data_IF_034902562536
#
_entry.id   IF_034902562536
#
_cell.length_a   1.000
_cell.length_b   1.000
_cell.length_c   1.000
_cell.angle_alpha   90.00
_cell.angle_beta   90.00
_cell.angle_gamma   90.00
#
_symmetry.space_group_name_H-M   'P 1'
#
loop_
_entity.id
_entity.type
_entity.pdbx_description
1 polymer ?
#
# COMPACT_ATOMS: atom_id res chain seq x y z
N UNK A 1 -19.01 1.22 -16.58
CA UNK A 1 -18.78 2.80 -16.18
C UNK A 1 -17.67 3.07 -16.66
N UNK A 2 -17.75 4.34 -17.42
CA UNK A 2 -16.45 5.12 -17.41
C UNK A 2 -15.61 6.12 -16.36
N UNK A 3 -14.81 5.83 -15.18
CA UNK A 3 -14.40 6.91 -14.35
C UNK A 3 -13.73 8.08 -14.86
N UNK A 4 -13.74 8.58 -13.90
CA UNK A 4 -12.46 9.84 -13.88
C UNK A 4 -11.36 9.76 -13.45
N UNK A 5 -10.14 10.15 -14.04
CA UNK A 5 -8.72 9.83 -13.59
C UNK A 5 -8.78 11.34 -13.40
N UNK A 6 -7.77 11.32 -12.57
CA UNK A 6 -7.33 12.73 -11.50
C UNK A 6 -5.63 12.49 -11.21
N UNK A 7 -5.14 13.20 -11.83
CA UNK A 7 -3.40 13.25 -11.61
C UNK A 7 -2.54 14.32 -11.12
N UNK A 8 -1.84 14.62 -10.44
CA UNK A 8 -1.21 15.26 -9.87
C UNK A 8 0.71 15.17 -9.99
N UNK A 9 0.98 15.58 -10.71
CA UNK A 9 2.46 15.65 -10.84
C UNK A 9 3.19 16.49 -9.87
N UNK A 10 3.79 16.38 -9.05
CA UNK A 10 4.95 16.57 -7.56
C UNK A 10 5.92 16.41 -7.69
N UNK A 11 6.39 17.78 -7.77
CA UNK A 11 7.60 18.42 -8.23
C UNK A 11 8.51 18.52 -6.51
N UNK A 12 7.75 18.15 -5.20
CA UNK A 12 8.52 17.96 -3.98
C UNK A 12 7.17 17.35 -3.31
N UNK A 13 7.71 17.43 -1.92
CA UNK A 13 6.76 16.96 -0.62
C UNK A 13 5.32 18.02 -0.64
N UNK A 14 4.50 17.27 -0.63
CA UNK A 14 3.39 18.03 -0.81
C UNK A 14 2.16 17.27 0.40
N UNK A 15 1.41 18.63 0.84
CA UNK A 15 0.35 18.54 1.90
C UNK A 15 -0.72 19.27 1.00
N UNK A 16 -1.84 17.97 1.20
CA UNK A 16 -3.44 18.83 0.58
C UNK A 16 -4.15 18.66 1.46
N UNK A 17 -5.11 19.74 1.92
CA UNK A 17 -6.20 19.78 2.25
C UNK A 17 -7.54 19.64 1.91
N UNK A 18 -7.72 18.86 2.47
CA UNK A 18 -9.63 17.91 2.02
C UNK A 18 -10.56 18.34 2.76
N UNK A 19 -11.73 19.10 2.58
CA UNK A 19 -12.98 19.62 3.19
C UNK A 19 -13.92 18.62 3.42
N UNK A 20 -13.87 17.23 2.21
CA UNK A 20 -14.29 16.15 2.49
C UNK A 20 -13.61 15.39 1.41
N UNK A 21 -13.33 14.25 1.91
CA UNK A 21 -12.64 13.40 0.64
C UNK A 21 -13.63 12.24 0.60
N UNK A 22 -14.48 11.91 -1.12
CA UNK A 22 -14.86 10.89 -1.68
C UNK A 22 -14.65 10.66 -2.90
N UNK A 23 -13.76 9.55 -2.88
CA UNK A 23 -13.08 8.69 -4.50
C UNK A 23 -14.20 8.33 -4.77
N UNK A 24 -15.08 7.79 -5.71
CA UNK A 24 -16.20 7.01 -5.94
C UNK A 24 -15.86 5.82 -7.06
N UNK A 25 -16.10 4.10 -7.18
CA UNK A 25 -15.81 3.29 -7.94
C UNK A 25 -15.54 3.37 -8.85
N UNK A 26 -14.77 3.27 -9.84
CA UNK A 26 -14.03 3.48 -11.09
C UNK A 26 -13.12 5.06 -10.98
N UNK A 27 -12.89 5.97 -10.34
CA UNK A 27 -12.57 6.81 -10.34
C UNK A 27 -10.98 6.16 -10.18
N UNK A 28 -9.80 7.26 -10.58
CA UNK A 28 -8.40 7.24 -10.38
C UNK A 28 -7.57 8.75 -9.73
N UNK A 29 -7.24 8.44 -8.84
CA UNK A 29 -6.66 9.69 -8.06
C UNK A 29 -5.04 8.98 -8.10
N UNK A 30 -3.81 9.99 -9.11
CA UNK A 30 -2.79 9.52 -9.23
C UNK A 30 -1.62 10.35 -8.89
N UNK A 31 -0.52 9.93 -7.91
CA UNK A 31 0.24 11.33 -7.74
C UNK A 31 1.60 10.93 -8.18
N UNK A 32 2.15 11.11 -9.14
CA UNK A 32 3.14 10.93 -9.93
C UNK A 32 4.40 11.72 -9.70
N UNK A 33 5.74 11.48 -10.17
CA UNK A 33 6.58 12.32 -10.06
C UNK A 33 7.73 11.76 -8.38
N UNK A 34 7.48 10.92 -7.45
CA UNK A 34 8.61 10.50 -7.09
C UNK A 34 8.21 11.13 -5.22
N UNK A 35 7.76 12.38 -5.32
CA UNK A 35 7.68 12.60 -4.39
C UNK A 35 6.51 12.14 -3.20
N UNK A 36 6.71 12.83 -2.18
CA UNK A 36 5.69 12.34 -0.91
C UNK A 36 4.79 13.16 -1.09
N UNK A 37 3.35 12.76 -0.23
CA UNK A 37 1.80 13.29 -0.49
C UNK A 37 0.91 13.25 1.04
N UNK A 38 0.92 14.06 1.72
CA UNK A 38 0.05 14.34 3.22
C UNK A 38 -1.47 14.31 2.59
N UNK A 39 -2.48 13.62 2.93
CA UNK A 39 -3.56 14.25 2.47
C UNK A 39 -4.68 14.06 3.86
N UNK A 40 -4.64 15.58 4.35
CA UNK A 40 -5.25 15.68 5.36
C UNK A 40 -7.12 16.27 5.10
N UNK A 41 -7.51 15.20 5.80
CA UNK A 41 -8.90 14.86 5.43
C UNK A 41 -9.76 15.73 6.60
N UNK A 42 -10.69 17.06 6.36
CA UNK A 42 -11.09 17.48 7.20
C UNK A 42 -12.26 17.37 7.36
N UNK A 43 -13.38 18.01 8.25
CA UNK A 43 -14.68 17.52 8.20
C UNK A 43 -15.05 16.50 9.61
N UNK A 44 -16.06 16.78 9.46
CA UNK A 44 -16.91 15.08 10.75
C UNK A 44 -17.59 14.29 9.90
N UNK A 45 -17.91 14.14 8.40
CA UNK A 45 -18.55 12.94 7.80
C UNK A 45 -17.36 12.04 7.11
N UNK A 46 -17.86 10.85 7.49
CA UNK A 46 -17.03 9.72 6.38
C UNK A 46 -16.79 9.94 5.21
N UNK A 47 -15.12 9.83 4.93
CA UNK A 47 -14.86 9.89 3.74
C UNK A 47 -14.33 8.25 3.45
N UNK A 48 -14.17 8.37 2.27
CA UNK A 48 -14.18 7.34 0.88
C UNK A 48 -13.51 7.26 0.35
N UNK A 49 -12.94 6.23 0.21
CA UNK A 49 -11.82 5.84 -1.37
C UNK A 49 -12.78 4.74 -1.79
N UNK A 50 -13.91 4.53 -3.02
CA UNK A 50 -14.25 3.48 -3.32
C UNK A 50 -13.17 2.93 -5.08
N UNK A 51 -12.75 4.19 -5.13
CA UNK A 51 -11.66 4.16 -6.11
C UNK A 51 -10.54 3.61 -6.41
N UNK A 52 -9.60 4.20 -7.21
CA UNK A 52 -7.92 3.78 -7.29
C UNK A 52 -7.43 4.52 -6.53
N UNK A 53 -6.40 4.51 -5.98
CA UNK A 53 -5.37 5.61 -5.70
C UNK A 53 -4.13 4.79 -5.73
N UNK A 54 -3.32 5.94 -6.67
CA UNK A 54 -2.10 5.23 -6.77
C UNK A 54 -0.51 6.51 -6.60
N UNK A 55 0.19 6.22 -5.86
CA UNK A 55 1.40 7.51 -5.53
C UNK A 55 3.01 6.71 -6.05
N UNK A 56 3.71 7.67 -6.80
CA UNK A 56 4.90 6.92 -7.01
C UNK A 56 5.70 7.05 -5.50
N UNK A 57 5.18 7.92 -4.59
CA UNK A 57 6.10 7.89 -3.51
C UNK A 57 5.29 7.72 -2.29
N UNK A 58 5.53 8.08 -0.79
CA UNK A 58 5.07 7.50 -0.25
C UNK A 58 3.87 8.39 0.12
N UNK A 59 2.82 7.95 0.37
CA UNK A 59 1.30 8.52 0.39
C UNK A 59 0.12 8.94 2.01
N UNK A 60 0.12 9.23 2.41
CA UNK A 60 -0.79 9.43 3.74
C UNK A 60 -1.80 9.82 3.78
N UNK A 61 -3.27 9.27 4.35
CA UNK A 61 -4.10 9.76 4.26
C UNK A 61 -4.78 10.08 5.74
N UNK A 62 -4.78 11.20 6.61
CA UNK A 62 -5.44 11.36 7.77
C UNK A 62 -7.10 12.05 8.00
N UNK A 63 -7.82 11.19 8.71
CA UNK A 63 -8.83 11.81 8.32
C UNK A 63 -9.12 11.74 10.46
N UNK A 64 -8.41 13.35 11.07
CA UNK A 64 -8.73 13.04 12.90
C UNK A 64 -10.27 13.74 13.04
N UNK A 65 -10.87 14.25 11.75
CA UNK A 65 -12.19 14.54 12.29
C UNK A 65 -13.45 13.41 12.16
N UNK A 66 -13.17 12.43 11.44
CA UNK A 66 -13.84 11.25 10.91
C UNK A 66 -14.04 10.01 10.45
N UNK A 67 -14.83 9.09 10.27
CA UNK A 67 -14.20 7.85 10.05
C UNK A 67 -13.82 7.46 8.16
N UNK A 68 -12.76 7.05 8.11
CA UNK A 68 -12.12 6.66 6.81
C UNK A 68 -12.52 5.15 6.33
N UNK A 69 -13.28 5.45 4.94
CA UNK A 69 -13.74 3.92 4.33
C UNK A 69 -12.80 3.64 3.20
N UNK A 70 -12.34 2.48 3.33
CA UNK A 70 -11.51 2.11 2.09
C UNK A 70 -11.39 0.85 1.31
N UNK A 71 -13.51 1.04 0.11
CA UNK A 71 -13.49 -0.01 -0.10
C UNK A 71 -13.08 -0.48 -2.04
N UNK A 72 -12.34 0.50 -2.06
CA UNK A 72 -11.36 0.49 -3.39
C UNK A 72 -9.77 -0.06 -3.19
N UNK A 73 -8.54 0.13 -4.07
CA UNK A 73 -7.68 0.45 -3.32
C UNK A 73 -6.79 1.77 -3.73
N UNK A 74 -5.31 1.10 -2.78
CA UNK A 74 -4.29 2.16 -2.30
C UNK A 74 -3.13 1.84 -2.52
N UNK A 75 -1.92 2.59 -3.40
CA UNK A 75 -0.99 1.62 -3.62
C UNK A 75 -0.45 3.21 -3.84
N UNK A 76 1.39 2.59 -3.03
CA UNK A 76 2.27 3.74 -3.05
C UNK A 76 3.32 2.95 -2.82
N UNK A 77 4.78 3.66 -2.53
CA UNK A 77 5.99 3.33 -2.13
C UNK A 77 5.90 2.96 -0.68
N UNK A 78 5.40 3.64 -0.31
CA UNK A 78 4.68 3.59 1.75
C UNK A 78 3.43 4.05 1.39
N UNK A 79 2.69 3.60 2.27
CA UNK A 79 0.72 4.02 2.81
C UNK A 79 1.30 3.95 3.78
N UNK A 80 0.09 5.14 4.07
CA UNK A 80 -0.85 5.46 5.66
C UNK A 80 -1.84 5.40 5.97
N UNK A 81 -3.28 5.28 6.71
CA UNK A 81 -4.34 5.26 6.39
C UNK A 81 -4.65 5.85 7.67
N UNK A 82 -5.17 6.45 8.48
CA UNK A 82 -5.41 7.13 9.76
C UNK A 82 -6.42 8.14 9.59
N UNK A 83 -7.60 7.48 10.75
CA UNK A 83 -8.50 8.08 11.61
C UNK A 83 -7.94 9.23 12.41
N UNK A 84 -6.62 9.38 12.29
CA UNK A 84 -5.84 10.47 13.45
C UNK A 84 -5.15 11.51 12.98
N UNK A 85 -5.17 12.47 13.62
CA UNK A 85 -4.02 13.48 12.35
C UNK A 85 -2.72 13.46 13.00
N UNK A 86 -2.12 13.71 11.28
CA UNK A 86 -0.60 13.70 11.83
C UNK A 86 0.13 14.79 12.81
N UNK A 87 0.56 14.65 14.11
CA UNK A 87 1.18 15.73 14.33
C UNK A 87 2.58 16.65 14.01
N UNK A 88 2.85 15.43 13.17
CA UNK A 88 3.54 16.78 12.32
C UNK A 88 3.95 15.78 10.65
N UNK A 89 3.41 16.70 9.54
CA UNK A 89 3.64 16.03 8.00
C UNK A 89 4.78 16.00 7.76
N UNK A 90 6.30 16.93 8.03
CA UNK A 90 7.20 16.89 7.48
C UNK A 90 7.82 15.42 7.81
N UNK A 91 7.75 15.25 9.54
CA UNK A 91 8.33 14.20 10.26
C UNK A 91 7.48 12.57 9.38
N UNK A 92 7.04 12.77 8.98
CA UNK A 92 5.97 11.54 8.31
C UNK A 92 6.36 11.25 6.53
N UNK A 93 6.78 12.62 6.04
CA UNK A 93 7.27 12.93 4.67
C UNK A 93 8.87 11.98 4.46
N UNK A 94 9.41 12.95 5.55
CA UNK A 94 10.87 12.76 5.52
C UNK A 94 11.54 11.02 6.11
N UNK A 95 10.39 10.21 6.33
CA UNK A 95 10.55 8.83 6.87
C UNK A 95 11.22 8.51 8.09
N UNK A 96 10.77 10.01 8.53
CA UNK A 96 11.50 9.73 10.24
C UNK A 96 10.23 9.23 11.19
N UNK A 97 10.92 9.00 12.21
CA UNK A 97 10.01 8.30 12.81
C UNK A 97 8.33 9.74 13.31
N UNK A 98 7.08 9.57 13.49
CA UNK A 98 6.12 10.23 13.53
C UNK A 98 5.06 9.45 14.21
N UNK A 99 4.76 10.64 14.43
CA UNK A 99 3.18 10.70 15.32
C UNK A 99 1.89 10.81 14.98
N UNK A 100 1.00 10.08 15.58
CA UNK A 100 -0.40 10.24 14.81
C UNK A 100 -1.32 10.72 16.40
N UNK A 101 -2.38 11.13 16.23
CA UNK A 101 -2.92 11.50 17.77
C UNK A 101 -4.42 12.22 17.09
N UNK A 102 -5.54 11.66 17.57
CA UNK A 102 -6.58 11.94 17.71
C UNK A 102 -6.85 13.46 18.40
N UNK A 103 -7.22 14.41 17.54
CA UNK A 103 -7.82 15.67 18.50
C UNK A 103 -9.28 15.63 18.81
N UNK A 104 -9.80 15.03 17.79
CA UNK A 104 -11.15 15.13 17.93
C UNK A 104 -11.66 14.65 18.94
N UNK A 105 -13.13 14.81 19.42
CA UNK A 105 -13.89 13.79 20.47
C UNK A 105 -15.18 13.02 19.76
N UNK A 106 -15.03 11.81 19.87
CA UNK A 106 -16.27 10.71 19.39
C UNK A 106 -15.50 9.16 18.85
N UNK A 107 -16.07 8.71 18.67
CA UNK A 107 -15.89 7.39 17.76
C UNK A 107 -15.70 7.42 16.49
N UNK A 108 -14.12 7.27 15.87
CA UNK A 108 -14.05 7.48 14.36
C UNK A 108 -13.54 6.15 14.07
N UNK A 109 -13.77 5.46 12.92
CA UNK A 109 -13.54 3.91 12.49
C UNK A 109 -12.96 4.00 11.36
N UNK A 110 -11.66 3.31 11.40
CA UNK A 110 -10.75 3.04 10.22
C UNK A 110 -11.46 1.66 9.43
N UNK A 111 -11.96 1.36 8.46
CA UNK A 111 -12.24 0.68 7.74
C UNK A 111 -11.55 0.30 6.56
N UNK A 112 -11.48 -0.29 6.42
CA UNK A 112 -10.59 -1.44 5.26
C UNK A 112 -11.17 -2.67 4.68
N UNK A 113 -11.79 -2.09 3.30
CA UNK A 113 -12.43 -3.75 2.41
C UNK A 113 -12.24 -4.06 1.06
N UNK A 114 -10.87 -2.54 0.88
CA UNK A 114 -10.62 -3.21 -0.05
C UNK A 114 -8.58 -3.45 -0.06
N UNK A 115 -8.30 -2.81 -1.11
CA UNK A 115 -6.45 -3.53 -0.78
C UNK A 115 -6.02 -2.04 -0.52
N UNK A 116 -4.63 -2.29 -0.08
CA UNK A 116 -3.57 -1.49 0.68
C UNK A 116 -2.05 -2.20 0.23
N UNK A 117 -1.73 -1.07 -0.84
CA UNK A 117 -0.29 -1.66 -1.04
C UNK A 117 0.95 -0.84 -0.97
N UNK A 118 1.80 -1.60 0.03
CA UNK A 118 3.29 -0.32 -0.12
C UNK A 118 4.40 -1.17 -1.11
N UNK A 119 4.24 -0.66 -2.22
CA UNK A 119 5.70 -1.63 -3.00
C UNK A 119 7.24 -1.04 -2.44
N UNK A 120 7.63 -0.50 -1.91
CA UNK A 120 9.04 -0.32 -1.37
C UNK A 120 8.88 0.31 -0.13
N UNK A 121 8.02 0.01 0.89
CA UNK A 121 8.37 0.61 2.20
C UNK A 121 6.79 -0.25 3.50
N UNK A 122 6.37 0.12 3.75
CA UNK A 122 5.67 0.27 5.06
C UNK A 122 4.08 0.53 4.57
N UNK A 123 3.02 -0.61 4.68
CA UNK A 123 1.88 0.12 4.91
C UNK A 123 1.04 0.06 6.65
N UNK A 124 0.38 1.37 6.92
CA UNK A 124 -0.01 1.75 8.22
C UNK A 124 -1.53 1.97 8.06
N UNK A 125 -1.56 1.31 8.79
CA UNK A 125 -3.71 1.63 9.43
C UNK A 125 -3.76 1.65 10.64
N UNK A 126 -4.11 2.92 11.15
CA UNK A 126 -3.90 3.44 12.56
C UNK A 126 -5.27 4.30 12.68
N UNK A 127 -5.91 3.65 14.16
CA UNK A 127 -7.24 4.76 14.32
C UNK A 127 -7.46 4.34 15.62
N UNK A 128 -8.68 5.05 16.56
CA UNK A 128 -9.32 4.23 17.75
C UNK A 128 -9.85 2.95 17.62
N UNK A 129 -10.56 2.67 16.39
CA UNK A 129 -11.00 1.39 15.90
C UNK A 129 -10.71 1.54 14.52
N UNK A 130 -10.19 -0.06 14.29
CA UNK A 130 -9.46 -0.25 13.22
C UNK A 130 -9.86 -1.54 12.30
N UNK A 131 -11.01 -1.65 11.74
CA UNK A 131 -11.70 -2.95 11.10
C UNK A 131 -11.02 -3.04 9.74
N UNK A 132 -10.44 -4.18 9.47
CA UNK A 132 -9.80 -4.87 8.08
C UNK A 132 -10.97 -5.96 8.15
N UNK A 133 -11.59 -5.67 6.98
CA UNK A 133 -12.93 -7.07 6.82
C UNK A 133 -12.03 -8.35 6.26
N UNK A 134 -13.29 -9.05 5.91
CA UNK A 134 -13.23 -10.62 5.66
C UNK A 134 -12.32 -10.18 4.10
N UNK A 135 -12.61 -9.53 3.08
CA UNK A 135 -12.07 -9.26 1.54
C UNK A 135 -10.92 -8.42 1.47
N UNK A 136 -10.61 -7.74 2.76
CA UNK A 136 -9.32 -6.85 2.15
C UNK A 136 -8.38 -7.52 2.32
N UNK A 137 -7.25 -6.82 1.50
CA UNK A 137 -5.56 -7.20 1.52
C UNK A 137 -5.02 -5.83 1.99
N UNK A 138 -4.04 -6.46 2.65
CA UNK A 138 -3.04 -5.19 3.45
C UNK A 138 -1.61 -6.16 2.96
N UNK A 139 -0.95 -5.55 1.95
CA UNK A 139 0.55 -6.15 1.20
C UNK A 139 1.65 -4.82 1.55
N UNK A 140 2.73 -5.33 1.87
CA UNK A 140 3.65 -5.08 2.11
C UNK A 140 5.07 -5.50 1.79
N UNK A 141 6.08 -4.59 0.62
CA UNK A 141 7.86 -5.44 0.67
C UNK A 141 8.33 -5.21 2.30
N UNK A 142 7.89 -3.83 2.75
CA UNK A 142 8.27 -3.88 4.42
C UNK A 142 7.61 -4.28 5.48
N UNK A 143 7.07 -3.56 6.26
CA UNK A 143 5.90 -4.02 7.25
C UNK A 143 4.83 -3.82 7.17
N UNK A 144 3.61 -4.84 7.24
CA UNK A 144 2.41 -3.88 7.76
C UNK A 144 1.97 -4.00 8.90
N UNK A 145 1.36 -2.54 9.47
CA UNK A 145 1.65 -2.60 10.96
C UNK A 145 -0.14 -1.92 11.09
N UNK A 146 -0.44 -2.37 12.03
CA UNK A 146 -1.80 -2.02 12.19
C UNK A 146 -2.09 -1.70 14.00
N UNK A 147 -2.90 -0.24 14.20
CA UNK A 147 -2.63 0.62 14.98
C UNK A 147 -3.75 0.72 15.83
N UNK A 148 -4.35 0.66 16.97
CA UNK A 148 -5.92 0.54 18.15
C UNK A 148 -5.60 1.74 18.99
N UNK A 149 -5.56 2.91 19.08
CA UNK A 149 -5.18 4.00 19.74
C UNK A 149 -5.45 5.44 19.56
N UNK A 150 -5.71 6.23 20.68
CA UNK A 150 -5.58 7.51 20.65
C UNK A 150 -4.85 8.35 19.90
N UNK A 151 -3.64 7.77 20.37
CA UNK A 151 -1.88 8.16 19.84
C UNK A 151 -1.39 6.89 19.57
N UNK A 152 -0.77 7.08 17.95
CA UNK A 152 0.29 6.15 18.28
C UNK A 152 1.54 7.05 17.16
N UNK A 153 2.14 5.88 17.45
CA UNK A 153 3.89 6.18 16.94
C UNK A 153 4.02 5.61 15.91
N UNK A 154 5.01 5.87 15.62
CA UNK A 154 5.97 4.83 14.01
C UNK A 154 6.83 5.38 14.45
N UNK A 155 8.09 4.62 15.07
CA UNK A 155 9.54 4.60 15.12
C UNK A 155 10.39 5.01 14.01
N UNK A 156 11.02 5.76 13.60
CA UNK A 156 12.38 5.89 12.21
C UNK A 156 12.55 4.03 12.34
N UNK A 157 13.01 3.73 12.96
CA UNK A 157 13.97 2.51 12.96
C UNK A 157 13.35 1.21 14.69
N UNK A 158 14.20 0.31 14.28
CA UNK A 158 14.15 -0.45 15.77
C UNK A 158 13.46 -1.57 15.66
N UNK A 159 13.27 -2.88 16.50
CA UNK A 159 13.18 -4.29 16.21
C UNK A 159 11.79 -4.13 16.07
N UNK A 160 10.99 -3.02 17.42
CA UNK A 160 9.24 -2.65 16.98
C UNK A 160 9.22 -1.11 16.86
N UNK A 161 8.79 -0.91 15.87
CA UNK A 161 8.47 0.20 15.75
C UNK A 161 6.96 1.23 16.03
N UNK A 162 6.18 0.74 16.32
CA UNK A 162 4.75 -0.13 16.49
C UNK A 162 4.41 1.02 17.82
N UNK A 163 3.32 1.82 18.23
CA UNK A 163 3.19 2.46 20.10
C UNK A 163 2.03 3.22 19.91
N UNK A 164 1.43 2.30 20.71
CA UNK A 164 0.24 3.00 21.35
C UNK A 164 -0.16 3.62 22.95
N UNK A 165 -0.83 5.08 22.76
CA UNK A 165 -1.34 5.21 24.20
C UNK A 165 -2.60 5.55 24.21
N UNK A 166 -3.81 6.07 25.26
CA UNK A 166 -4.75 5.96 25.67
C UNK A 166 -5.50 4.78 26.03
N UNK A 167 -7.04 4.94 26.30
CA UNK A 167 -7.29 4.13 27.11
C UNK A 167 -8.28 3.27 26.42
N UNK A 168 -8.49 3.60 25.27
CA UNK A 168 -9.25 2.80 24.24
C UNK A 168 -8.41 2.57 22.84
N UNK A 169 -8.95 1.91 22.30
CA UNK A 169 -7.79 0.98 21.44
C UNK A 169 -8.24 -0.43 20.54
N UNK A 170 -8.99 -0.49 19.54
CA UNK A 170 -8.99 -2.08 19.30
C UNK A 170 -8.87 -1.75 17.48
N UNK A 171 -7.91 -3.37 17.19
CA UNK A 171 -7.78 -3.88 16.15
C UNK A 171 -8.37 -4.84 15.69
N UNK A 172 -9.33 -5.04 14.60
CA UNK A 172 -10.47 -6.64 14.18
C UNK A 172 -9.94 -6.55 12.99
N UNK A 173 -9.49 -7.60 12.42
CA UNK A 173 -8.39 -8.05 11.57
C UNK A 173 -9.23 -9.57 10.94
N UNK A 174 -10.19 -9.24 10.18
CA UNK A 174 -10.98 -10.04 9.27
C UNK A 174 -10.64 -10.78 7.89
N UNK A 175 -9.11 -9.60 7.39
CA UNK A 175 -8.68 -9.92 5.66
C UNK A 175 -7.19 -10.90 5.67
N UNK A 176 -6.73 -10.48 5.12
CA UNK A 176 -5.30 -10.76 5.15
C UNK A 176 -4.03 -9.85 5.06
N UNK A 177 -3.04 -9.65 5.73
CA UNK A 177 -2.30 -9.20 6.29
C UNK A 177 -0.76 -9.70 5.90
N UNK A 178 -0.03 -9.07 4.79
CA UNK A 178 1.12 -9.68 4.57
C UNK A 178 2.55 -8.52 3.90
N UNK A 179 3.46 -9.12 4.39
CA UNK A 179 4.59 -8.40 4.60
C UNK A 179 5.91 -9.09 5.45
N UNK A 180 7.17 -8.52 5.31
CA UNK A 180 8.20 -8.93 5.69
C UNK A 180 7.97 -8.97 7.35
N UNK A 181 7.46 -8.22 7.84
CA UNK A 181 6.73 -8.25 9.44
C UNK A 181 5.70 -7.78 9.04
N UNK A 182 4.88 -8.10 10.54
CA UNK A 182 3.63 -7.46 10.48
C UNK A 182 3.20 -6.98 12.19
N UNK A 183 3.07 -6.13 12.61
CA UNK A 183 3.38 -5.25 13.60
C UNK A 183 1.66 -4.92 14.15
N UNK A 184 1.03 -5.51 15.10
CA UNK A 184 -0.41 -5.30 15.70
C UNK A 184 -0.51 -4.69 16.96
N UNK A 185 -0.67 -3.04 17.55
CA UNK A 185 -1.05 -2.51 18.44
C UNK A 185 -1.62 -2.03 19.00
N UNK A 186 -2.79 -2.47 20.06
CA UNK A 186 -3.97 -1.70 20.41
C UNK A 186 -3.81 -1.31 22.09
N UNK A 187 -4.80 -0.98 22.66
CA UNK A 187 -5.25 -0.32 23.87
C UNK A 187 -5.73 -1.50 24.64
N UNK A 188 -6.81 -2.04 23.47
CA UNK A 188 -7.62 -2.91 24.65
C UNK A 188 -7.88 -3.74 23.92
N UNK A 189 -8.15 -4.15 22.94
CA UNK A 189 -8.52 -5.23 22.19
C UNK A 189 -7.48 -5.77 20.36
N UNK A 190 -6.80 -6.98 20.29
CA UNK A 190 -6.63 -6.66 19.15
C UNK A 190 -7.16 -8.77 18.84
N UNK A 191 -8.63 -8.56 17.98
CA UNK A 191 -9.07 -9.96 17.21
C UNK A 191 -8.77 -10.01 15.86
N UNK A 192 -8.16 -11.43 15.76
CA UNK A 192 -8.10 -11.89 14.41
C UNK A 192 -8.72 -13.18 14.05
N UNK A 193 -9.38 -13.00 13.35
CA UNK A 193 -10.29 -14.00 12.51
C UNK A 193 -9.26 -14.41 10.87
N UNK A 194 -8.97 -13.88 10.90
CA UNK A 194 -8.25 -13.55 9.49
C UNK A 194 -7.00 -14.12 9.03
N UNK A 195 -6.21 -13.78 8.15
CA UNK A 195 -4.53 -14.41 7.96
C UNK A 195 -3.71 -12.95 8.03
N UNK A 196 -2.89 -13.38 8.81
CA UNK A 196 -1.91 -12.61 8.99
C UNK A 196 -0.56 -13.20 8.99
N UNK A 197 0.51 -12.68 8.17
CA UNK A 197 1.36 -13.69 7.33
C UNK A 197 2.70 -12.77 7.22
N UNK A 198 4.19 -12.75 8.21
CA UNK A 198 5.19 -12.35 7.77
C UNK A 198 6.23 -12.91 8.42
N UNK A 199 7.61 -12.85 8.20
CA UNK A 199 8.91 -13.70 9.32
C UNK A 199 9.00 -13.09 10.52
N UNK A 200 8.59 -11.87 10.84
CA UNK A 200 8.04 -11.95 12.44
C UNK A 200 6.63 -11.05 12.76
N UNK A 201 5.83 -11.81 13.21
CA UNK A 201 4.17 -11.27 14.12
C UNK A 201 4.59 -10.56 14.87
N UNK A 202 3.87 -9.75 15.47
CA UNK A 202 4.46 -8.74 16.95
C UNK A 202 2.59 -8.50 17.35
N UNK A 203 2.41 -8.59 18.18
CA UNK A 203 1.00 -8.36 18.85
C UNK A 203 1.08 -7.76 20.19
N UNK A 204 0.63 -6.97 20.31
CA UNK A 204 0.62 -6.12 21.83
C UNK A 204 -0.41 -5.51 22.22
N UNK A 205 -1.14 -5.47 23.60
CA UNK A 205 -1.94 -4.67 23.90
C UNK A 205 -1.74 -3.98 25.34
N UNK A 206 -2.13 -3.06 25.10
CA UNK A 206 -2.12 -2.02 27.05
C UNK A 206 -2.56 -3.11 27.89
N UNK A 207 -2.71 -2.33 29.12
CA UNK A 207 -2.85 -3.15 30.64
C UNK A 207 -4.12 -3.37 30.63
N UNK A 208 -4.31 -4.97 31.03
CA UNK A 208 -5.79 -5.49 31.00
C UNK A 208 -6.60 -5.54 29.82
N UNK A 209 -5.68 -5.45 28.31
CA UNK A 209 -6.43 -5.65 27.30
C UNK A 209 -6.25 -7.26 26.68
N UNK A 210 -6.59 -7.54 26.03
CA UNK A 210 -6.82 -9.49 25.03
C UNK A 210 -6.70 -8.48 24.05
N UNK A 211 -5.72 -10.13 23.31
CA UNK A 211 -5.54 -10.54 22.14
C UNK A 211 -5.88 -11.77 21.58
N UNK A 212 -6.90 -11.63 21.33
CA UNK A 212 -7.83 -12.79 20.43
C UNK A 212 -7.82 -13.59 19.00
N UNK A 213 -7.06 -14.58 19.10
CA UNK A 213 -7.04 -15.57 17.86
C UNK A 213 -8.28 -16.27 17.63
N UNK A 214 -9.41 -16.05 17.08
CA UNK A 214 -10.52 -16.29 16.62
C UNK A 214 -10.38 -17.75 15.63
N UNK A 215 -10.78 -18.46 16.11
CA UNK A 215 -11.59 -20.10 15.37
C UNK A 215 -10.72 -19.95 13.52
N UNK A 216 -11.14 -18.98 12.93
CA UNK A 216 -10.89 -19.16 11.80
C UNK A 216 -9.42 -18.22 11.36
N UNK A 217 -8.80 -17.36 12.15
CA UNK A 217 -7.73 -16.77 12.26
C UNK A 217 -6.53 -17.41 12.78
N UNK A 218 -5.69 -17.15 11.47
CA UNK A 218 -4.57 -18.15 10.67
C UNK A 218 -2.97 -17.05 11.17
N UNK A 219 -2.09 -16.95 12.00
CA UNK A 219 -0.95 -16.48 11.94
C UNK A 219 0.16 -17.20 11.63
N UNK A 220 0.89 -16.47 10.28
CA UNK A 220 1.93 -17.52 9.85
C UNK A 220 3.42 -16.59 10.06
N UNK A 221 4.58 -17.37 10.92
CA UNK A 221 5.65 -16.46 11.67
C UNK A 221 6.47 -16.85 12.46
N UNK A 222 7.19 -16.14 13.11
CA UNK A 222 7.86 -16.03 14.05
C UNK A 222 7.01 -14.98 15.13
N UNK A 223 6.27 -15.49 15.75
CA UNK A 223 5.41 -14.31 16.51
C UNK A 223 5.63 -14.31 18.17
N UNK A 224 5.56 -13.05 18.93
CA UNK A 224 6.02 -12.58 20.00
C UNK A 224 4.85 -11.38 20.31
N UNK A 225 4.29 -12.09 21.75
CA UNK A 225 3.27 -11.37 21.87
C UNK A 225 3.39 -11.00 23.40
N UNK A 226 2.85 -9.55 23.51
CA UNK A 226 2.61 -8.97 24.92
C UNK A 226 1.37 -8.37 25.14
N UNK A 227 0.87 -9.05 26.24
CA UNK A 227 -0.50 -8.82 26.37
C UNK A 227 -1.16 -10.14 27.24
N UNK A 228 -2.27 -10.32 27.69
CA UNK A 228 -3.02 -11.54 27.66
C UNK A 228 -3.71 -12.16 26.04
N UNK A 229 -3.21 -13.48 26.23
CA UNK A 229 -3.53 -13.66 24.76
C UNK A 229 -4.40 -15.34 25.20
N UNK A 230 -5.27 -15.17 24.09
CA UNK A 230 -6.10 -16.58 23.79
C UNK A 230 -6.69 -16.93 22.46
N UNK A 231 -6.14 -18.34 22.54
CA UNK A 231 -6.09 -18.70 20.65
C UNK A 231 -7.00 -19.46 20.75
N UNK A 232 -7.72 -19.95 19.67
CA UNK A 232 -9.08 -20.50 19.34
C UNK A 232 -7.92 -20.48 18.00
N UNK A 233 -7.69 -19.93 17.34
CA UNK A 233 -6.88 -20.34 15.85
C UNK A 233 -5.91 -20.96 15.61
N UNK A 234 -5.40 -20.83 14.20
CA UNK A 234 -4.05 -21.36 14.45
C UNK A 234 -2.96 -20.42 14.19
N UNK A 235 -1.60 -20.95 14.61
CA UNK A 235 -0.36 -20.32 14.49
C UNK A 235 0.60 -21.21 13.85
N UNK A 236 0.98 -21.00 13.06
CA UNK A 236 1.77 -21.72 12.31
C UNK A 236 3.37 -20.89 12.19
N UNK A 237 4.42 -21.75 13.00
CA UNK A 237 5.53 -21.22 13.16
C UNK A 237 6.27 -21.09 11.63
N UNK A 238 7.31 -20.65 11.84
CA UNK A 238 8.05 -20.61 9.84
C UNK A 238 9.10 -21.55 10.15
N UNK A 239 8.44 -22.66 9.38
CA UNK A 239 9.34 -23.34 8.96
C UNK A 239 10.45 -23.24 8.63
N UNK A 240 11.51 -23.75 9.00
CA UNK A 240 12.67 -23.62 8.60
C UNK A 240 13.18 -24.30 7.16
N UNK A 241 12.42 -24.39 6.39
CA UNK A 241 12.64 -24.65 4.69
C UNK A 241 11.83 -23.82 4.16
N UNK A 242 10.75 -23.09 4.37
CA UNK A 242 9.58 -22.22 3.17
C UNK A 242 9.99 -20.85 3.89
N UNK A 243 10.15 -20.82 4.63
CA UNK A 243 10.13 -19.01 4.51
C UNK A 243 11.26 -18.79 3.23
N UNK A 244 10.45 -17.84 2.41
CA UNK A 244 11.09 -16.75 1.63
C UNK A 244 11.62 -16.20 2.15
N UNK A 245 12.76 -16.04 2.52
CA UNK A 245 13.70 -15.32 3.04
C UNK A 245 13.44 -14.13 1.67
N UNK A 246 12.87 -12.69 1.86
CA UNK A 246 12.90 -11.52 1.29
C UNK A 246 14.83 -11.65 1.36
N UNK A 247 15.40 -11.61 -0.37
CA UNK A 247 16.16 -11.60 -0.88
C UNK A 247 17.17 -10.38 -0.07
N UNK A 248 17.49 -10.09 1.19
CA UNK A 248 18.19 -8.79 1.78
C UNK A 248 18.62 -8.06 0.49
N UNK A 249 18.43 -6.81 -0.15
CA UNK A 249 19.06 -5.81 -1.15
C UNK A 249 20.31 -5.55 -0.48
N UNK A 250 21.33 -6.56 -0.98
CA UNK A 250 22.78 -6.08 -0.61
C UNK A 250 22.97 -4.46 -0.74
N UNK A 251 23.34 -3.91 0.27
CA UNK A 251 23.59 -2.52 0.40
C UNK A 251 25.53 -2.74 0.15
N UNK A 252 25.91 -2.70 -1.00
CA UNK A 252 27.61 -1.91 -1.15
C UNK A 252 27.93 -1.25 -0.44
N UNK A 253 28.61 -0.73 -0.13
CA UNK A 253 28.82 0.66 0.35
C UNK A 253 30.17 1.08 0.08
N UNK A 254 30.74 1.85 -1.15
CA UNK A 254 32.24 1.81 -1.32
C UNK A 254 32.71 3.06 -0.70
N UNK A 255 33.63 2.93 -0.25
CA UNK A 255 34.37 3.69 0.66
C UNK A 255 35.34 4.97 -0.08
N UNK A 256 35.38 5.90 -0.41
CA UNK A 256 35.80 7.33 -0.77
C UNK A 256 36.90 6.81 -1.10
N UNK A 257 37.96 6.55 -2.22
CA UNK A 257 39.39 6.35 -2.36
C UNK A 257 39.94 7.75 -2.33
N UNK A 258 41.26 7.67 -1.93
CA UNK A 258 41.92 8.57 -2.14
C UNK A 258 43.48 8.48 -2.75
N UNK A 259 43.93 9.50 -3.61
CA UNK A 259 45.44 8.91 -4.48
C UNK A 259 46.76 9.50 -3.65
N UNK A 260 48.09 8.78 -3.52
CA UNK A 260 48.85 9.04 -2.35
C UNK A 260 49.24 10.77 -2.44
N UNK A 261 48.31 11.48 -3.08
CA UNK A 261 48.67 13.01 -2.97
C UNK A 261 47.59 13.64 -1.63
N UNK A 262 46.74 13.49 -1.65
CA UNK A 262 45.38 13.34 -0.96
C UNK A 262 44.00 13.95 -1.47
N UNK A 263 43.99 13.88 -2.59
CA UNK A 263 43.42 14.35 -3.69
C UNK A 263 42.06 12.92 -4.09
N UNK A 264 40.81 13.52 -3.65
CA UNK A 264 39.96 12.37 -3.83
C UNK A 264 40.09 11.94 -5.26
N UNK A 265 40.07 10.13 -5.26
CA UNK A 265 39.75 9.28 -6.94
C UNK A 265 38.88 8.98 -7.20
N UNK A 266 37.97 8.75 -6.00
CA UNK A 266 36.32 8.77 -6.13
C UNK A 266 35.81 8.72 -4.87
N UNK A 267 34.40 9.27 -4.98
CA UNK A 267 33.72 9.76 -3.74
C UNK A 267 32.57 8.14 -3.16
N UNK A 268 32.40 8.08 -2.10
CA UNK A 268 31.87 6.94 -1.62
C UNK A 268 30.65 6.88 -2.33
N UNK A 269 29.93 5.59 -2.48
CA UNK A 269 28.64 5.51 -3.19
C UNK A 269 28.15 4.15 -2.99
N UNK A 270 26.74 4.18 -2.50
CA UNK A 270 26.12 2.62 -2.49
C UNK A 270 25.46 2.40 -3.65
N UNK A 271 25.99 0.56 -3.91
CA UNK A 271 25.30 -0.26 -5.12
C UNK A 271 24.33 -0.66 -4.21
N UNK A 272 23.09 -0.45 -4.63
CA UNK A 272 21.87 -1.54 -4.93
C UNK A 272 22.06 -2.49 -5.91
N UNK A 273 22.32 -3.96 -5.50
CA UNK A 273 22.12 -4.71 -6.49
C UNK A 273 20.40 -5.25 -6.26
N UNK A 274 19.45 -4.89 -7.19
CA UNK A 274 18.38 -5.71 -7.27
C UNK A 274 18.33 -6.72 -8.34
N UNK A 275 18.60 -8.01 -7.38
CA UNK A 275 18.54 -9.07 -8.46
C UNK A 275 16.81 -9.79 -8.83
N UNK A 276 16.45 -9.62 -9.76
CA UNK A 276 14.95 -10.29 -9.61
C UNK A 276 14.97 -11.91 -9.77
N UNK A 277 14.39 -12.47 -8.31
CA UNK A 277 14.87 -13.76 -8.31
C UNK A 277 13.45 -14.30 -9.55
N UNK A 278 13.59 -14.73 -10.25
CA UNK A 278 12.94 -15.83 -11.05
C UNK A 278 12.89 -17.33 -10.20
N UNK A 279 11.58 -17.41 -9.47
CA UNK A 279 11.30 -18.40 -8.82
C UNK A 279 11.11 -19.63 -9.96
N UNK A 280 12.62 -20.53 -10.24
CA UNK A 280 12.43 -21.86 -10.69
C UNK A 280 11.50 -22.44 -9.91
N UNK A 281 10.46 -22.75 -10.80
CA UNK A 281 9.77 -24.07 -10.47
C UNK A 281 9.57 -24.90 -11.36
N UNK A 282 10.86 -25.99 -11.24
CA UNK A 282 11.32 -26.89 -11.69
C UNK A 282 10.65 -28.15 -11.53
N UNK A 283 9.00 -28.38 -12.02
CA UNK A 283 8.78 -29.63 -12.09
C UNK A 283 8.41 -30.11 -13.28
N UNK A 284 9.40 -31.47 -13.27
CA UNK A 284 10.02 -31.93 -14.78
C UNK A 284 9.48 -32.15 -15.57
N UNK A 285 9.54 -32.12 -17.02
CA UNK A 285 9.76 -32.70 -18.14
C UNK A 285 8.69 -33.16 -19.21
N UNK A 286 8.34 -32.39 -20.18
CA UNK A 286 8.85 -33.47 -21.18
C UNK A 286 8.71 -32.23 -22.35
N UNK A 287 10.01 -32.51 -23.29
CA UNK A 287 9.85 -32.17 -24.80
C UNK A 287 9.31 -31.10 -25.73
N UNK A 288 10.93 -31.17 -25.97
CA UNK A 288 11.43 -31.09 -27.98
C UNK A 288 11.46 -29.51 -28.42
N UNK A 289 12.69 -28.94 -29.07
CA UNK A 289 12.89 -28.06 -29.99
C UNK A 289 13.81 -26.82 -29.86
N UNK A 290 15.01 -27.04 -29.63
CA UNK A 290 15.28 -25.32 -29.63
C UNK A 290 15.75 -25.27 -31.46
N UNK A 291 15.69 -23.70 -31.73
CA UNK A 291 16.14 -23.02 -32.70
C UNK A 291 16.27 -21.43 -32.77
N UNK A 292 17.53 -21.33 -32.33
CA UNK A 292 18.41 -19.73 -32.20
C UNK A 292 18.54 -19.34 -33.94
N UNK A 293 18.03 -18.28 -33.82
CA UNK A 293 18.96 -17.48 -35.32
C UNK A 293 19.15 -15.83 -35.17
N UNK A 294 20.24 -15.52 -35.37
CA UNK A 294 20.24 -14.03 -35.15
C UNK A 294 20.05 -12.90 -35.52
N UNK A 295 20.50 -11.97 -34.11
CA UNK A 295 20.12 -10.24 -35.28
C UNK A 295 21.18 -10.47 -36.20
N UNK A 296 21.01 -9.16 -36.86
CA UNK A 296 21.25 -7.95 -37.09
C UNK A 296 21.18 -7.51 -38.70
N UNK A 297 21.14 -6.11 -39.46
CA UNK A 297 20.24 -5.56 -39.75
C UNK A 297 20.67 -4.68 -41.59
N UNK A 298 19.63 -4.50 -41.54
CA UNK A 298 19.42 -3.59 -42.53
C UNK A 298 17.68 -2.85 -43.16
N UNK A 299 18.26 -1.73 -43.38
CA UNK A 299 17.05 -1.03 -44.12
C UNK A 299 17.48 0.18 -44.73
N UNK A 300 16.91 1.02 -45.77
CA UNK A 300 15.69 1.04 -46.16
C UNK A 300 15.06 1.27 -47.81
N UNK A 301 14.62 0.79 -48.56
CA UNK A 301 13.96 1.55 -49.59
C UNK A 301 12.06 1.90 -49.53
N UNK A 302 12.12 3.19 -49.85
CA UNK A 302 10.83 3.45 -49.95
C UNK A 302 10.30 3.23 -51.00
N UNK A 303 8.75 2.89 -51.09
CA UNK A 303 7.88 3.93 -51.88
C UNK A 303 6.12 3.66 -51.95
N UNK A 304 5.62 4.32 -52.06
CA UNK A 304 3.95 4.77 -52.03
C UNK A 304 3.25 3.56 -52.61
N UNK A 305 2.06 3.29 -52.43
CA UNK A 305 0.83 4.23 -53.40
C UNK A 305 -0.13 3.41 -52.69
N UNK A 306 -1.46 4.09 -52.56
CA UNK A 306 -2.88 3.54 -52.12
C UNK A 306 -3.38 2.91 -53.04
N UNK A 307 -4.51 2.26 -53.68
CA UNK A 307 -5.32 2.53 -54.61
C UNK A 307 -6.43 1.37 -55.08
N UNK A 308 -7.30 1.88 -55.18
CA UNK A 308 -9.00 0.88 -55.16
C UNK A 308 -9.53 0.23 -53.72
N UNK A 309 -10.54 0.72 -53.41
CA UNK A 309 -11.84 1.14 -54.35
C UNK A 309 -13.28 0.66 -53.64
N UNK A 310 -14.00 0.99 -53.51
CA UNK A 310 -15.51 0.62 -53.80
C UNK A 310 -16.77 1.63 -53.53
N UNK A 311 -17.16 1.96 -54.88
CA UNK A 311 -17.86 2.81 -55.25
C UNK A 311 -19.32 2.26 -55.53
N UNK A 312 -20.51 3.16 -55.89
CA UNK A 312 -21.98 2.86 -55.92
C UNK A 312 -22.61 1.73 -54.71
N UNK A 313 -23.67 2.62 -54.62
CA UNK A 313 -24.64 3.64 -55.34
C UNK A 313 -25.82 4.26 -54.19
N UNK A 314 -26.06 5.29 -54.40
CA UNK A 314 -27.33 6.43 -53.93
C UNK A 314 -28.22 6.66 -55.73
N UNK A 315 -29.24 6.23 -55.30
CA UNK A 315 -30.73 6.83 -56.05
C UNK A 315 -31.92 6.27 -55.01
N UNK A 316 -33.11 7.23 -54.36
CA UNK A 316 -32.98 8.79 -54.87
C UNK A 316 -34.20 9.23 -54.17
N UNK A 317 -33.93 10.20 -53.49
CA UNK A 317 -35.25 11.32 -53.44
C UNK A 317 -36.48 10.97 -53.51
N UNK A 318 -37.56 11.87 -52.74
CA UNK A 318 -37.95 12.39 -51.84
C UNK A 318 -39.27 12.81 -51.39
N UNK A 319 -40.00 13.62 -50.35
CA UNK A 319 -40.90 14.15 -49.93
C UNK A 319 -42.20 13.66 -49.70
N UNK A 320 -43.18 14.08 -48.21
CA UNK A 320 -42.85 15.25 -47.91
C UNK A 320 -44.02 15.35 -46.77
N UNK A 321 -44.39 16.54 -46.05
CA UNK A 321 -45.66 16.72 -45.08
C UNK A 321 -45.95 16.32 -43.78
N UNK A 322 -46.41 17.63 -43.47
CA UNK A 322 -47.28 18.17 -42.20
C UNK A 322 -48.36 17.19 -41.50
N UNK A 323 -48.16 17.21 -40.21
CA UNK A 323 -48.96 18.85 -39.29
C UNK A 323 -49.38 18.27 -38.21
N UNK A 324 -49.38 18.96 -36.69
CA UNK A 324 -49.50 18.42 -35.51
C UNK A 324 -50.60 18.99 -35.26
N UNK A 325 -51.93 18.50 -34.45
CA UNK A 325 -52.81 18.72 -33.94
C UNK A 325 -53.30 18.63 -32.71
N UNK A 326 -53.44 19.17 -31.41
CA UNK A 326 -54.32 19.27 -30.12
C UNK A 326 -53.45 18.58 -29.09
#
# INVERSE_FOLDING_TARGET
MIGTRTEYTLTGDTVLNWGRFLLPAGDELVFSGGAGVVNLLGGTREHRIDGIVAADGVIGFFADGAGLRVNGSVTGRSVTLATLGTGDAVAFLTGGGYAMNATAAGLRVMTVDGSVTATGGDAVVAGEFVNVRGGAKLEATGAVRLAGGRSVTVAADGRWRLGTSGSTGVVQHLGESRGSEVEIEARQEVANAGRIEGARVFLEVGRGGKILNEGSGVIVGRVKIKGRYDNDGTVLGGDEGDAVVAANSSLLRLPELKRPDGSTASRARDLRKDVPMTASSDSQRDRAASVQIAKKPAAPLLRRLSFFGMRGGATGQPAAEKKPER
#
